data_IF_496660710690
#
_entry.id   IF_496660710690
#
_cell.length_a   1.000
_cell.length_b   1.000
_cell.length_c   1.000
_cell.angle_alpha   90.00
_cell.angle_beta   90.00
_cell.angle_gamma   90.00
#
_symmetry.space_group_name_H-M   'P 1'
#
loop_
_entity.id
_entity.type
_entity.pdbx_description
1 polymer ?
#
# COMPACT_ATOMS: atom_id res chain seq x y z
N UNK A 1 -21.23 -14.99 -8.80
CA UNK A 1 -20.44 -14.15 -8.86
C UNK A 1 -20.69 -12.80 -9.26
N UNK A 2 -22.01 -12.57 -9.80
CA UNK A 2 -22.30 -11.32 -10.24
C UNK A 2 -23.09 -10.36 -8.97
N UNK A 3 -24.01 -11.44 -8.41
CA UNK A 3 -24.78 -10.82 -6.79
C UNK A 3 -23.49 -10.57 -5.89
N UNK A 4 -22.54 -11.47 -5.60
CA UNK A 4 -21.19 -11.56 -5.04
C UNK A 4 -20.34 -10.12 -4.74
N UNK A 5 -20.05 -9.63 -6.57
CA UNK A 5 -19.52 -8.62 -7.00
C UNK A 5 -19.97 -7.27 -6.49
N UNK A 6 -21.39 -7.27 -6.84
CA UNK A 6 -22.36 -5.87 -6.51
C UNK A 6 -22.38 -5.76 -5.36
N UNK A 7 -22.50 -6.83 -4.54
CA UNK A 7 -22.38 -6.29 -3.24
C UNK A 7 -20.88 -5.87 -2.25
N UNK A 8 -19.75 -6.61 -2.86
CA UNK A 8 -18.81 -5.71 -2.69
C UNK A 8 -18.72 -4.27 -3.31
N UNK A 9 -18.63 -3.89 -4.48
CA UNK A 9 -18.68 -2.56 -4.76
C UNK A 9 -20.14 -1.87 -4.25
N UNK A 10 -20.86 -1.88 -3.73
CA UNK A 10 -22.16 -1.65 -3.11
C UNK A 10 -21.64 -0.94 -1.37
N UNK A 11 -20.78 -1.73 -0.43
CA UNK A 11 -20.44 -2.36 0.30
C UNK A 11 -19.07 -1.29 0.58
N UNK A 12 -18.35 -1.08 -0.50
CA UNK A 12 -17.21 0.01 -0.94
C UNK A 12 -17.44 1.70 -0.52
N UNK A 13 -18.85 2.07 -1.35
CA UNK A 13 -19.45 3.07 -1.46
C UNK A 13 -19.86 4.05 0.13
N UNK A 14 -20.33 2.68 1.47
CA UNK A 14 -19.97 3.86 2.79
C UNK A 14 -18.96 3.67 3.01
N UNK A 15 -17.88 2.95 2.67
CA UNK A 15 -16.19 3.00 3.02
C UNK A 15 -15.51 4.35 2.24
N UNK A 16 -15.89 4.51 1.88
CA UNK A 16 -15.32 5.61 0.46
C UNK A 16 -16.18 6.80 1.36
N UNK A 17 -17.32 7.11 1.79
CA UNK A 17 -17.95 8.29 2.50
C UNK A 17 -17.54 8.52 3.44
N UNK A 18 -17.30 7.25 4.17
CA UNK A 18 -16.76 7.26 6.02
C UNK A 18 -15.39 7.97 6.02
N UNK A 19 -14.01 8.12 4.95
CA UNK A 19 -13.06 8.37 5.01
C UNK A 19 -13.50 9.94 4.37
N UNK A 20 -14.06 10.10 3.59
CA UNK A 20 -14.02 11.64 2.74
C UNK A 20 -14.53 11.96 3.93
N UNK A 21 -15.38 12.23 4.67
CA UNK A 21 -15.92 12.42 5.84
C UNK A 21 -15.30 12.79 7.29
N UNK A 22 -14.39 11.68 7.08
CA UNK A 22 -13.19 11.77 8.29
C UNK A 22 -12.06 12.65 8.05
N UNK A 23 -11.64 12.63 6.54
CA UNK A 23 -10.46 13.45 6.05
C UNK A 23 -11.10 14.95 6.25
N UNK A 24 -12.67 15.17 5.28
CA UNK A 24 -13.16 16.45 6.05
C UNK A 24 -12.93 17.16 7.24
N UNK A 25 -13.41 16.56 8.00
CA UNK A 25 -13.45 16.97 9.46
C UNK A 25 -12.23 17.11 10.07
N UNK A 26 -11.35 15.68 10.08
CA UNK A 26 -9.81 16.22 10.61
C UNK A 26 -8.63 17.35 10.07
N UNK A 27 -8.70 17.90 9.63
CA UNK A 27 -8.70 19.05 8.36
C UNK A 27 -9.36 20.28 8.98
N UNK A 28 -10.63 20.33 9.83
CA UNK A 28 -10.87 21.18 10.04
C UNK A 28 -10.78 21.53 11.71
N UNK A 29 -10.55 20.19 11.86
CA UNK A 29 -9.82 20.04 13.19
C UNK A 29 -8.62 20.67 14.01
N UNK A 30 -7.77 20.86 13.11
CA UNK A 30 -6.30 21.34 12.71
C UNK A 30 -6.61 22.65 12.91
N UNK A 31 -5.82 23.37 14.02
CA UNK A 31 -5.75 24.58 14.52
C UNK A 31 -5.17 25.69 13.31
N UNK A 32 -5.93 26.90 12.86
CA UNK A 32 -5.77 27.53 11.79
C UNK A 32 -6.36 27.99 10.95
N UNK A 33 -6.46 29.16 10.57
CA UNK A 33 -7.40 29.81 9.11
C UNK A 33 -6.56 29.49 7.94
N UNK A 34 -6.77 28.91 7.37
CA UNK A 34 -6.89 28.37 5.77
C UNK A 34 -6.10 29.89 5.07
N UNK A 35 -7.43 31.14 4.85
CA UNK A 35 -7.54 31.45 4.48
C UNK A 35 -6.33 32.76 5.59
N UNK A 36 -5.72 32.98 6.81
CA UNK A 36 -4.67 33.61 6.68
C UNK A 36 -3.27 32.92 6.54
N UNK A 37 -3.39 31.33 6.74
CA UNK A 37 -2.14 31.07 5.72
C UNK A 37 -1.61 31.41 4.65
N UNK A 38 -2.72 31.19 3.97
CA UNK A 38 -2.76 31.69 1.86
C UNK A 38 -2.07 33.72 2.27
N UNK A 39 -2.59 34.10 2.67
CA UNK A 39 -1.87 35.52 2.92
C UNK A 39 -0.62 35.62 3.15
N UNK A 40 -0.38 34.86 3.95
CA UNK A 40 0.73 34.98 4.87
C UNK A 40 0.68 35.77 6.02
N UNK A 41 1.84 36.60 6.31
CA UNK A 41 2.27 38.23 6.53
C UNK A 41 1.62 39.57 6.29
N UNK A 42 1.12 39.25 5.20
CA UNK A 42 0.66 40.17 4.47
C UNK A 42 -0.91 40.48 5.08
N UNK A 43 -1.90 39.52 5.14
CA UNK A 43 -3.24 39.22 6.14
C UNK A 43 -3.31 40.43 6.38
N UNK A 44 -4.35 41.02 6.16
CA UNK A 44 -5.28 42.28 6.53
C UNK A 44 -7.12 41.57 6.97
N UNK A 45 -6.92 41.95 8.05
CA UNK A 45 -8.82 41.91 8.26
C UNK A 45 -9.20 41.66 7.15
N UNK A 46 -9.25 42.70 6.17
CA UNK A 46 -10.28 43.03 5.12
C UNK A 46 -10.25 41.56 4.15
N UNK A 47 -8.61 40.73 4.05
CA UNK A 47 -8.42 40.45 2.75
C UNK A 47 -8.63 38.62 3.46
N UNK A 48 -8.64 38.83 4.83
CA UNK A 48 -8.94 37.39 5.59
C UNK A 48 -10.14 37.17 5.12
N UNK A 49 -11.18 38.21 5.47
CA UNK A 49 -12.72 38.35 5.19
C UNK A 49 -13.31 37.58 3.66
N UNK A 50 -12.56 38.88 3.17
CA UNK A 50 -12.89 38.22 1.26
C UNK A 50 -12.50 36.75 0.76
N UNK A 51 -11.36 36.48 1.09
CA UNK A 51 -10.61 34.79 0.75
C UNK A 51 -11.43 33.80 1.39
N UNK A 52 -11.83 34.03 3.19
CA UNK A 52 -12.90 33.38 3.40
C UNK A 52 -14.43 33.58 2.85
N UNK A 53 -14.76 34.51 2.02
CA UNK A 53 -15.88 34.17 1.59
C UNK A 53 -15.74 33.54 0.64
N UNK A 54 -14.32 34.19 -0.40
CA UNK A 54 -14.50 33.29 -1.82
C UNK A 54 -14.22 30.95 -1.46
N UNK A 55 -13.67 31.43 -0.67
CA UNK A 55 -13.21 29.79 -0.20
C UNK A 55 -14.16 29.01 0.30
N UNK A 56 -15.60 29.86 0.84
CA UNK A 56 -16.74 29.66 1.28
C UNK A 56 -16.98 28.75 3.11
N UNK A 57 -15.53 29.36 3.25
CA UNK A 57 -15.31 28.98 5.20
C UNK A 57 -16.15 30.03 5.57
N UNK A 58 -17.37 30.73 5.63
CA UNK A 58 -18.10 31.24 6.43
C UNK A 58 -19.50 30.79 6.04
N UNK A 59 -19.48 29.57 5.63
CA UNK A 59 -20.87 28.53 5.07
C UNK A 59 -20.29 27.47 6.39
N UNK A 60 -21.63 26.90 6.80
CA UNK A 60 -22.33 25.98 7.59
C UNK A 60 -21.15 24.58 6.90
N UNK A 61 -20.01 23.77 7.98
CA UNK A 61 -20.24 22.66 8.04
C UNK A 61 -20.55 21.53 6.74
N UNK A 62 -21.68 21.47 6.90
CA UNK A 62 -22.17 20.64 5.77
C UNK A 62 -22.39 21.20 4.34
N UNK A 63 -23.10 22.82 4.47
CA UNK A 63 -22.98 23.28 3.13
C UNK A 63 -21.21 22.93 2.74
N UNK A 64 -20.12 23.63 3.30
CA UNK A 64 -18.53 23.29 2.91
C UNK A 64 -17.95 21.98 2.16
N UNK A 65 -18.85 20.55 3.08
CA UNK A 65 -18.35 19.34 2.87
C UNK A 65 -19.04 19.26 1.33
N UNK A 66 -20.78 19.24 1.16
CA UNK A 66 -21.43 19.16 0.27
C UNK A 66 -20.69 19.70 -1.24
N UNK A 67 -20.06 20.67 -0.96
CA UNK A 67 -19.45 21.92 -2.07
C UNK A 67 -18.08 20.96 -2.49
N UNK A 68 -17.87 20.92 -1.14
CA UNK A 68 -16.10 19.94 -1.54
C UNK A 68 -16.37 18.94 -2.41
N UNK A 69 -17.60 17.68 -1.59
CA UNK A 69 -17.53 16.56 -1.80
C UNK A 69 -17.79 16.42 -3.58
N UNK A 70 -18.88 17.64 -3.80
CA UNK A 70 -19.27 17.40 -5.25
C UNK A 70 -18.24 17.68 -6.09
N UNK A 71 -17.11 18.56 -5.81
CA UNK A 71 -15.80 18.70 -6.51
C UNK A 71 -14.84 17.56 -7.04
N UNK A 72 -15.02 16.38 -5.60
CA UNK A 72 -14.31 15.65 -5.45
C UNK A 72 -14.91 14.36 -6.45
N UNK A 73 -16.41 14.57 -6.66
CA UNK A 73 -16.79 13.79 -7.17
C UNK A 73 -17.18 14.17 -9.00
N UNK A 74 -16.55 15.14 -9.29
CA UNK A 74 -16.10 15.68 -11.02
C UNK A 74 -14.69 15.35 -10.56
N UNK A 75 -13.76 14.88 -9.88
CA UNK A 75 -12.66 14.50 -9.95
C UNK A 75 -11.56 16.44 -9.61
N UNK A 76 -11.82 16.99 -9.11
CA UNK A 76 -11.43 18.25 -9.34
C UNK A 76 -11.05 18.21 -7.05
N UNK A 77 -9.55 18.00 -7.42
CA UNK A 77 -9.63 17.81 -6.03
C UNK A 77 -8.97 19.46 -5.10
N UNK A 78 -8.93 19.98 -5.64
CA UNK A 78 -8.59 21.51 -5.57
C UNK A 78 -6.87 21.84 -5.83
N UNK A 79 -6.41 22.88 -5.42
CA UNK A 79 -5.24 23.21 -6.06
C UNK A 79 -4.35 23.14 -4.52
N UNK A 80 -2.75 23.02 -5.31
CA UNK A 80 -1.92 22.65 -3.75
C UNK A 80 -1.48 24.29 -3.35
N UNK A 81 -1.38 24.71 -2.42
CA UNK A 81 -1.47 26.12 -1.78
C UNK A 81 0.23 26.36 -2.12
N UNK A 82 1.02 25.33 -1.96
CA UNK A 82 2.50 25.60 -2.17
C UNK A 82 2.79 25.86 -3.52
N UNK A 83 2.61 24.97 -4.30
CA UNK A 83 3.16 24.92 -5.50
C UNK A 83 2.05 25.69 -6.84
N UNK A 84 0.84 25.46 -6.36
CA UNK A 84 -0.02 25.97 -7.25
C UNK A 84 -0.47 25.22 -8.65
N UNK A 85 0.06 23.92 -8.10
CA UNK A 85 -0.39 22.69 -9.39
C UNK A 85 -1.98 21.83 -8.69
N UNK A 86 -2.46 21.64 -9.93
CA UNK A 86 -3.39 20.71 -9.24
C UNK A 86 -3.35 19.57 -8.26
N UNK A 87 -3.70 19.17 -7.73
CA UNK A 87 -3.52 18.33 -6.39
C UNK A 87 -4.25 17.29 -7.15
N UNK A 88 -5.44 17.09 -8.06
CA UNK A 88 -4.86 15.52 -8.68
C UNK A 88 -4.40 14.76 -9.90
N UNK A 89 -3.67 15.44 -10.24
CA UNK A 89 -2.48 15.61 -11.00
C UNK A 89 -1.13 15.55 -10.26
N UNK A 90 -0.50 16.31 -9.10
CA UNK A 90 0.22 15.94 -8.05
C UNK A 90 0.29 14.51 -7.64
N UNK A 91 -1.06 14.33 -6.90
CA UNK A 91 -1.43 12.92 -6.67
C UNK A 91 -1.12 11.44 -7.16
N UNK A 92 -1.64 12.02 -8.61
CA UNK A 92 -1.77 10.48 -9.92
C UNK A 92 0.14 10.78 -10.31
N UNK A 93 0.49 11.32 -10.74
CA UNK A 93 1.84 11.26 -10.92
C UNK A 93 2.81 10.26 -9.65
N UNK A 94 2.73 10.54 -8.31
CA UNK A 94 3.08 10.83 -7.41
C UNK A 94 2.99 8.87 -6.59
N UNK A 95 1.89 8.93 -6.96
CA UNK A 95 1.31 7.62 -7.11
C UNK A 95 1.88 6.52 -8.21
N UNK A 96 2.15 6.80 -9.43
CA UNK A 96 2.77 5.73 -9.94
C UNK A 96 4.06 5.58 -9.77
N UNK A 97 4.88 6.45 -9.18
CA UNK A 97 6.20 6.16 -8.40
C UNK A 97 6.21 4.95 -7.50
N UNK A 98 5.19 5.58 -6.21
CA UNK A 98 5.15 4.35 -5.10
C UNK A 98 4.51 3.16 -5.49
N UNK A 99 3.05 2.98 -6.98
CA UNK A 99 3.05 1.67 -6.86
C UNK A 99 4.08 0.94 -7.60
N UNK A 100 5.21 1.50 -8.48
CA UNK A 100 6.26 0.83 -9.23
C UNK A 100 6.78 -0.35 -8.07
N UNK A 101 6.92 0.64 -7.01
CA UNK A 101 8.46 0.29 -5.46
C UNK A 101 6.86 -0.93 -5.24
N UNK A 102 6.26 -0.55 -4.77
CA UNK A 102 5.06 -1.94 -4.35
C UNK A 102 4.80 -2.80 -4.84
N UNK A 103 4.21 -2.34 -5.79
CA UNK A 103 3.71 -3.60 -6.83
C UNK A 103 4.56 -4.69 -7.26
N UNK A 104 6.27 -3.74 -7.44
CA UNK A 104 7.41 -4.98 -7.39
C UNK A 104 7.84 -5.25 -6.60
N UNK A 105 7.80 -4.77 -5.30
CA UNK A 105 8.29 -5.82 -3.81
C UNK A 105 7.64 -6.55 -3.41
N UNK A 106 6.34 -6.39 -3.38
CA UNK A 106 5.12 -7.20 -2.97
C UNK A 106 4.88 -8.71 -4.57
N UNK A 107 5.11 -8.54 -5.78
CA UNK A 107 5.27 -9.22 -6.40
C UNK A 107 6.60 -10.54 -6.22
N UNK A 108 7.47 -9.81 -6.23
CA UNK A 108 8.88 -10.55 -5.62
C UNK A 108 9.23 -11.22 -4.12
N UNK A 109 8.64 -10.43 -3.60
CA UNK A 109 7.94 -11.55 -1.78
C UNK A 109 7.15 -12.51 -2.16
N UNK A 110 6.46 -12.26 -2.69
CA UNK A 110 5.14 -13.40 -3.07
C UNK A 110 5.83 -14.68 -3.41
N UNK A 111 6.55 -14.45 -5.21
CA UNK A 111 7.18 -15.42 -5.81
C UNK A 111 7.95 -16.16 -5.22
N UNK A 112 8.67 -15.46 -4.00
CA UNK A 112 9.84 -16.00 -3.46
C UNK A 112 9.18 -17.09 -1.49
N UNK A 113 8.51 -16.21 -0.99
CA UNK A 113 7.81 -16.31 -0.32
C UNK A 113 6.77 -17.85 0.44
N UNK A 114 5.69 -17.28 -0.72
CA UNK A 114 5.31 -18.56 -1.10
C UNK A 114 5.59 -20.28 -1.55
N UNK A 115 6.65 -20.43 -2.25
CA UNK A 115 7.03 -21.50 -2.40
C UNK A 115 7.86 -21.96 -1.26
N UNK A 116 8.46 -20.61 -0.49
CA UNK A 116 9.32 -21.07 0.59
C UNK A 116 8.65 -21.25 1.86
N UNK A 117 7.81 -20.87 2.28
CA UNK A 117 6.62 -20.87 3.06
C UNK A 117 5.97 -22.75 3.25
N UNK A 118 5.69 -23.11 1.34
CA UNK A 118 5.15 -24.18 1.26
C UNK A 118 6.33 -25.08 1.76
N UNK A 119 7.42 -25.30 1.22
CA UNK A 119 8.24 -26.02 1.75
C UNK A 119 9.03 -26.16 3.30
N UNK A 120 9.00 -24.89 4.26
CA UNK A 120 8.77 -24.96 5.54
C UNK A 120 7.90 -25.97 6.01
N UNK A 121 6.37 -25.58 5.59
CA UNK A 121 5.67 -26.47 5.98
C UNK A 121 5.69 -27.83 5.44
N UNK A 122 6.10 -28.45 4.65
CA UNK A 122 6.47 -29.72 4.32
C UNK A 122 7.48 -30.00 5.02
N UNK A 123 8.94 -29.32 5.47
CA UNK A 123 9.58 -30.00 6.18
C UNK A 123 9.52 -29.64 7.29
N UNK A 124 8.40 -29.44 8.27
CA UNK A 124 7.84 -29.00 9.63
C UNK A 124 9.12 -29.65 10.62
N UNK A 125 9.49 -28.61 11.77
CA UNK A 125 10.78 -28.88 12.69
C UNK A 125 12.12 -29.70 11.78
N UNK A 126 12.22 -29.77 10.83
CA UNK A 126 13.51 -30.08 10.14
C UNK A 126 14.20 -29.06 9.76
N UNK A 127 15.54 -28.55 9.68
CA UNK A 127 16.35 -27.66 9.46
C UNK A 127 15.77 -26.65 8.39
N UNK A 128 15.15 -26.98 7.00
CA UNK A 128 15.25 -26.12 5.70
C UNK A 128 13.87 -25.33 6.41
N UNK A 129 12.51 -25.80 7.78
CA UNK A 129 11.72 -25.08 8.39
C UNK A 129 12.11 -24.10 9.28
N UNK A 130 13.31 -24.42 9.85
CA UNK A 130 14.02 -23.92 11.11
C UNK A 130 14.68 -22.43 10.35
N UNK A 131 15.43 -22.77 9.59
CA UNK A 131 16.46 -21.45 8.60
C UNK A 131 15.05 -20.23 7.99
N UNK A 132 14.00 -21.42 7.11
CA UNK A 132 13.26 -19.81 6.66
C UNK A 132 12.47 -19.55 7.67
N UNK A 133 12.11 -20.35 8.75
CA UNK A 133 11.54 -19.16 9.56
C UNK A 133 12.16 -18.43 10.46
N UNK A 134 13.26 -18.60 10.76
CA UNK A 134 14.55 -17.90 11.76
C UNK A 134 14.68 -16.90 10.68
N UNK A 135 14.84 -16.90 9.59
CA UNK A 135 15.21 -15.71 8.72
C UNK A 135 13.73 -14.93 8.37
N UNK A 136 12.61 -15.58 8.18
CA UNK A 136 11.73 -14.86 7.82
C UNK A 136 11.53 -13.85 9.23
N UNK A 137 11.90 -14.51 10.39
CA UNK A 137 11.57 -14.35 11.78
C UNK A 137 12.23 -13.17 11.54
N UNK A 138 13.63 -13.37 11.62
CA UNK A 138 14.84 -11.79 11.91
C UNK A 138 14.77 -10.75 10.74
N UNK A 139 13.97 -11.04 9.49
CA UNK A 139 13.91 -9.63 8.60
C UNK A 139 12.50 -9.02 8.98
N UNK A 140 11.37 -9.69 9.73
CA UNK A 140 10.31 -8.70 10.27
C UNK A 140 10.41 -7.84 11.83
N UNK A 141 11.79 -8.42 12.05
CA UNK A 141 12.42 -7.54 13.51
C UNK A 141 13.10 -6.51 13.38
N UNK A 142 13.43 -6.28 11.77
CA UNK A 142 14.11 -4.80 11.40
C UNK A 142 13.30 -4.09 11.42
N UNK A 143 13.15 -2.87 11.53
CA UNK A 143 12.41 -2.02 11.15
C UNK A 143 13.00 -1.77 9.62
N UNK A 144 11.69 -0.96 8.82
CA UNK A 144 12.13 -1.12 7.32
C UNK A 144 13.03 -0.19 6.89
N UNK A 145 12.92 1.17 7.46
CA UNK A 145 13.97 2.38 7.45
C UNK A 145 14.86 1.92 8.08
N UNK A 146 15.66 0.87 9.07
CA UNK A 146 16.81 0.54 9.48
C UNK A 146 17.16 -0.01 8.05
N UNK A 147 16.60 -1.23 7.94
CA UNK A 147 17.06 -2.08 6.66
C UNK A 147 17.25 -1.26 5.64
N UNK A 148 16.89 -0.19 5.06
CA UNK A 148 16.52 0.58 4.16
C UNK A 148 18.14 1.85 4.24
N UNK A 149 18.30 2.17 5.50
CA UNK A 149 19.54 2.67 5.64
C UNK A 149 20.70 1.85 5.61
N UNK A 150 20.85 0.46 5.92
CA UNK A 150 22.04 -0.36 6.00
C UNK A 150 21.90 -1.13 4.83
N UNK A 151 21.23 -1.22 3.48
CA UNK A 151 21.35 -1.07 2.14
C UNK A 151 22.09 0.04 1.89
N UNK A 152 21.85 1.47 1.82
CA UNK A 152 22.25 2.31 1.02
C UNK A 152 23.36 2.57 1.70
N UNK A 153 23.89 2.17 2.73
CA UNK A 153 25.13 2.17 3.48
C UNK A 153 25.97 1.07 2.76
N UNK A 154 25.61 0.06 2.91
CA UNK A 154 26.38 -1.39 2.21
C UNK A 154 26.34 -1.42 0.45
N UNK A 155 25.42 -1.46 0.34
CA UNK A 155 25.25 -1.41 -1.57
C UNK A 155 25.19 0.17 -2.16
N UNK A 156 25.03 1.00 -1.70
CA UNK A 156 25.17 2.75 -1.64
C UNK A 156 26.73 2.75 -1.36
N UNK A 157 26.98 3.26 -0.28
CA UNK A 157 28.34 4.11 -0.17
C UNK A 157 29.60 3.40 0.08
N UNK A 158 29.49 1.95 0.26
CA UNK A 158 30.93 1.07 0.29
C UNK A 158 31.25 0.50 -0.69
N UNK A 159 30.28 -0.38 -1.33
CA UNK A 159 29.80 -1.16 -2.63
C UNK A 159 29.83 -0.41 -3.77
N UNK A 160 29.63 0.62 -3.75
CA UNK A 160 29.17 1.85 -4.83
C UNK A 160 28.17 1.27 -6.25
N UNK A 161 27.56 0.19 -5.69
CA UNK A 161 26.47 -0.72 -6.68
C UNK A 161 25.57 0.06 -6.78
N UNK A 162 24.85 0.58 -6.06
CA UNK A 162 23.70 1.38 -6.34
C UNK A 162 23.63 2.71 -6.36
N UNK A 163 22.84 3.85 -6.29
CA UNK A 163 22.58 5.25 -7.01
C UNK A 163 22.36 5.66 -5.42
N UNK A 164 22.57 6.48 -4.33
CA UNK A 164 22.14 6.62 -3.04
C UNK A 164 21.09 7.80 -3.27
N UNK A 165 21.16 9.05 -4.19
CA UNK A 165 20.11 9.93 -3.90
C UNK A 165 19.92 10.04 -5.23
N UNK A 166 18.52 10.23 -5.45
CA UNK A 166 18.41 10.81 -6.65
C UNK A 166 17.11 9.65 -7.33
N UNK A 167 16.45 10.24 -8.24
CA UNK A 167 15.52 9.42 -8.83
C UNK A 167 15.70 9.54 -10.34
N UNK A 168 15.20 8.95 -11.07
CA UNK A 168 15.03 8.38 -13.01
C UNK A 168 13.77 8.25 -12.61
N UNK A 169 12.89 8.74 -14.14
CA UNK A 169 11.57 7.81 -14.22
C UNK A 169 12.35 6.72 -15.28
N UNK A 170 11.86 5.40 -14.91
CA UNK A 170 11.71 4.20 -16.21
C UNK A 170 11.33 4.90 -17.08
N UNK A 171 10.53 5.40 -17.61
CA UNK A 171 9.93 6.10 -18.89
C UNK A 171 11.12 6.98 -19.26
N UNK A 172 12.22 7.36 -18.73
CA UNK A 172 12.82 8.26 -19.33
C UNK A 172 14.38 7.55 -19.89
N UNK A 173 14.62 6.59 -18.70
CA UNK A 173 15.38 5.78 -18.78
C UNK A 173 15.65 4.87 -18.00
N UNK A 174 15.26 3.49 -17.87
CA UNK A 174 14.48 2.30 -17.75
C UNK A 174 15.90 1.77 -16.96
N UNK A 175 17.41 1.69 -17.40
CA UNK A 175 18.35 1.16 -17.05
C UNK A 175 18.32 2.00 -15.61
N UNK A 176 18.91 3.34 -15.60
CA UNK A 176 18.66 4.42 -14.79
C UNK A 176 17.70 3.97 -13.38
N UNK A 177 16.63 4.13 -14.10
CA UNK A 177 15.65 4.32 -13.17
C UNK A 177 15.02 2.86 -12.62
N UNK A 178 15.53 1.39 -12.86
CA UNK A 178 15.37 0.70 -12.14
C UNK A 178 16.82 0.10 -11.37
N UNK A 179 17.83 0.88 -11.18
CA UNK A 179 18.80 1.13 -10.17
C UNK A 179 18.68 2.15 -9.16
N UNK A 180 17.71 3.20 -9.56
CA UNK A 180 17.22 4.08 -8.26
C UNK A 180 16.24 3.34 -7.52
N UNK A 181 14.98 2.58 -8.18
CA UNK A 181 14.63 2.18 -7.68
C UNK A 181 15.09 0.61 -6.79
N UNK A 182 16.27 -0.12 -7.14
CA UNK A 182 16.08 -1.31 -6.57
C UNK A 182 16.74 -1.55 -5.23
N UNK A 183 17.23 -0.58 -4.73
CA UNK A 183 17.44 -0.21 -3.02
C UNK A 183 16.00 -0.06 -2.38
N UNK A 184 14.96 0.50 -2.62
CA UNK A 184 13.51 0.76 -1.95
C UNK A 184 12.76 -0.73 -2.31
N UNK A 185 12.65 -1.06 -3.62
CA UNK A 185 12.31 -2.32 -4.12
C UNK A 185 12.65 -3.22 -2.82
N UNK A 186 14.04 -3.57 -3.01
CA UNK A 186 14.61 -4.52 -2.03
C UNK A 186 14.78 -4.65 -0.58
N UNK A 187 14.56 -3.04 -0.18
CA UNK A 187 14.22 -2.89 1.36
C UNK A 187 12.41 -3.38 1.76
N UNK A 188 11.58 -2.92 1.21
CA UNK A 188 10.27 -3.57 1.30
C UNK A 188 10.43 -5.32 0.69
N UNK A 189 10.81 -5.64 0.30
CA UNK A 189 11.02 -7.69 -0.22
C UNK A 189 11.46 -7.57 0.70
N UNK A 190 12.14 -7.70 1.05
CA UNK A 190 12.67 -8.15 2.25
C UNK A 190 12.12 -8.22 3.63
N UNK A 191 11.28 -6.92 4.02
CA UNK A 191 10.89 -7.28 4.61
C UNK A 191 9.24 -7.94 4.55
N UNK A 192 8.84 -7.41 3.74
CA UNK A 192 7.24 -8.85 3.12
C UNK A 192 7.47 -10.19 3.35
N UNK A 193 9.06 -10.71 2.64
CA UNK A 193 9.43 -12.01 2.55
C UNK A 193 8.89 -12.46 3.76
N UNK A 194 9.63 -12.06 5.38
CA UNK A 194 9.07 -12.38 6.37
C UNK A 194 8.12 -12.85 6.61
N UNK A 195 6.87 -11.88 6.45
CA UNK A 195 5.99 -12.02 6.78
C UNK A 195 4.96 -12.78 6.10
N UNK A 196 5.06 -13.08 4.71
CA UNK A 196 4.14 -13.88 3.45
C UNK A 196 4.86 -15.46 4.05
N UNK A 197 6.26 -15.59 4.01
CA UNK A 197 7.13 -16.45 4.91
C UNK A 197 5.75 -17.41 5.83
N UNK A 198 5.64 -16.74 6.83
CA UNK A 198 5.05 -17.30 8.17
C UNK A 198 3.71 -17.40 7.83
N UNK A 199 2.72 -16.72 6.79
CA UNK A 199 1.71 -16.73 6.36
C UNK A 199 1.69 -18.36 5.52
N UNK A 200 2.20 -17.92 4.43
CA UNK A 200 1.81 -19.31 3.46
C UNK A 200 2.20 -20.69 4.34
N UNK A 201 3.53 -20.76 5.42
CA UNK A 201 3.53 -21.90 6.18
C UNK A 201 2.29 -22.49 6.65
N UNK A 202 1.80 -20.96 7.63
CA UNK A 202 0.93 -21.51 8.43
C UNK A 202 -0.50 -21.66 7.98
N UNK A 203 -0.93 -21.62 7.22
CA UNK A 203 -2.34 -22.14 6.05
C UNK A 203 -1.34 -23.16 5.21
N UNK A 204 -0.85 -23.62 4.64
CA UNK A 204 -0.08 -24.83 4.35
C UNK A 204 0.19 -25.94 5.72
N UNK A 205 0.50 -25.99 6.50
CA UNK A 205 0.64 -26.61 8.11
C UNK A 205 -1.02 -26.73 7.95
N UNK A 206 -1.73 -26.00 8.44
CA UNK A 206 -3.30 -26.32 8.13
C UNK A 206 -3.77 -27.33 7.41
N UNK A 207 -3.66 -27.01 6.03
CA UNK A 207 -3.80 -27.75 5.24
C UNK A 207 -3.58 -29.02 4.85
N UNK A 208 -2.17 -29.33 5.41
CA UNK A 208 -1.18 -30.62 5.43
C UNK A 208 -2.08 -31.51 6.52
N UNK A 209 -3.00 -31.06 7.29
CA UNK A 209 -3.40 -31.90 8.44
C UNK A 209 -4.79 -32.34 8.02
N UNK A 210 -5.07 -32.32 6.63
CA UNK A 210 -6.60 -32.55 6.52
C UNK A 210 -6.79 -34.02 6.06
N UNK A 211 -8.03 -34.73 6.21
CA UNK A 211 -7.72 -35.79 5.58
C UNK A 211 -7.70 -36.43 3.99
N UNK A 212 -8.47 -35.47 3.57
CA UNK A 212 -7.95 -36.13 1.93
C UNK A 212 -6.82 -35.47 1.47
N UNK A 213 -5.86 -34.79 2.38
CA UNK A 213 -4.55 -35.18 2.03
C UNK A 213 -4.12 -36.51 2.49
N UNK A 214 -4.02 -37.01 3.44
CA UNK A 214 -4.05 -38.09 3.98
C UNK A 214 -4.36 -38.89 3.10
N UNK A 215 -5.61 -39.21 2.52
CA UNK A 215 -6.12 -40.00 1.87
C UNK A 215 -5.51 -40.21 0.46
N UNK A 216 -4.94 -38.12 -0.22
CA UNK A 216 -4.34 -38.62 -1.45
C UNK A 216 -2.76 -39.46 -1.32
N UNK A 217 -2.15 -39.33 0.10
CA UNK A 217 -0.71 -40.21 0.34
C UNK A 217 -1.24 -41.82 0.13
N UNK A 218 -2.46 -42.52 1.14
CA UNK A 218 -2.94 -43.11 1.10
C UNK A 218 -3.11 -44.18 -0.68
N UNK A 219 -3.35 -43.47 -1.23
CA UNK A 219 -3.90 -43.54 -2.90
C UNK A 219 -2.49 -43.73 -3.62
N UNK A 220 -1.44 -43.43 -2.84
CA UNK A 220 0.30 -43.52 -3.73
C UNK A 220 0.75 -41.95 -4.43
N UNK A 221 -0.06 -41.17 -4.16
CA UNK A 221 0.08 -39.79 -5.19
C UNK A 221 1.86 -39.59 -4.50
N UNK A 222 2.56 -39.15 -5.47
CA UNK A 222 3.82 -38.53 -5.29
C UNK A 222 3.60 -37.05 -4.01
N UNK A 223 4.81 -36.77 -3.00
CA UNK A 223 4.57 -35.67 -2.43
C UNK A 223 4.59 -34.35 -3.16
N UNK A 224 5.20 -34.43 -4.35
CA UNK A 224 4.91 -33.50 -4.94
C UNK A 224 3.89 -33.18 -5.86
N UNK A 225 3.32 -34.02 -5.69
CA UNK A 225 1.77 -33.77 -6.90
C UNK A 225 0.81 -33.41 -5.48
N UNK A 226 0.63 -34.14 -4.18
CA UNK A 226 -0.04 -33.89 -2.87
C UNK A 226 -0.08 -32.42 -3.10
N UNK A 227 1.64 -32.13 -2.92
CA UNK A 227 1.71 -30.51 -1.97
C UNK A 227 1.21 -29.77 -3.29
N UNK A 228 1.61 -29.65 -4.64
CA UNK A 228 0.72 -28.95 -5.69
C UNK A 228 -0.29 -28.93 -5.82
N UNK A 229 -1.15 -29.96 -5.93
CA UNK A 229 -2.89 -29.90 -6.29
C UNK A 229 -3.71 -30.15 -5.19
N UNK A 230 -3.33 -30.59 -4.10
CA UNK A 230 -3.95 -30.66 -2.80
C UNK A 230 -4.12 -29.13 -1.52
N UNK A 231 -2.14 -29.10 -1.53
CA UNK A 231 -1.85 -28.10 -0.41
C UNK A 231 -2.20 -27.27 -1.23
N UNK A 232 -1.01 -26.65 -1.76
CA UNK A 232 -1.04 -25.15 -2.45
C UNK A 232 -2.67 -24.57 -2.88
N UNK A 233 -3.01 -25.19 -3.98
CA UNK A 233 -4.88 -24.81 -4.01
C UNK A 233 -5.69 -24.24 -3.31
N UNK A 234 -5.63 -25.09 -1.51
CA UNK A 234 -6.44 -24.86 -0.58
C UNK A 234 -5.88 -23.84 0.29
N UNK A 235 -4.62 -23.77 0.44
CA UNK A 235 -3.76 -22.94 1.29
C UNK A 235 -3.20 -21.52 0.98
N UNK A 236 -3.27 -21.30 -0.65
CA UNK A 236 -2.96 -20.00 -0.97
C UNK A 236 -3.87 -18.92 -0.79
N UNK A 237 -4.94 -19.33 -0.44
CA UNK A 237 -6.95 -18.43 -0.32
C UNK A 237 -6.12 -17.29 1.14
N UNK A 238 -5.78 -17.63 2.11
CA UNK A 238 -5.23 -17.12 3.16
C UNK A 238 -4.10 -16.17 2.94
N UNK A 239 -3.19 -16.60 1.90
CA UNK A 239 -2.26 -15.85 1.84
C UNK A 239 -2.21 -14.71 1.01
N UNK A 240 -3.35 -15.48 -0.36
CA UNK A 240 -3.56 -14.22 -1.17
C UNK A 240 -4.43 -13.34 -0.72
N UNK A 241 -4.95 -13.27 0.44
CA UNK A 241 -5.76 -12.17 1.31
C UNK A 241 -4.46 -11.08 1.95
N UNK A 242 -3.94 -11.86 2.40
CA UNK A 242 -2.69 -11.52 3.20
C UNK A 242 -1.49 -10.65 2.06
N UNK A 243 -1.70 -10.90 0.78
CA UNK A 243 -0.78 -10.13 -0.24
C UNK A 243 -1.15 -8.53 -0.22
N UNK A 244 -2.77 -9.22 -0.28
CA UNK A 244 -3.74 -7.70 -0.61
C UNK A 244 -3.34 -6.30 0.33
N UNK A 245 -3.85 -7.38 1.63
CA UNK A 245 -3.72 -6.19 2.43
C UNK A 245 -2.40 -5.64 2.49
N UNK A 246 -1.21 -6.47 2.79
CA UNK A 246 -0.17 -5.71 2.30
C UNK A 246 0.02 -4.94 1.18
N UNK A 247 -0.39 -5.41 0.04
CA UNK A 247 -0.62 -4.62 -1.23
C UNK A 247 -1.06 -3.21 -0.44
N UNK A 248 -2.39 -3.31 -0.12
CA UNK A 248 -3.01 -1.77 0.71
C UNK A 248 -2.23 -1.61 1.53
N UNK A 249 -1.79 -1.35 2.88
CA UNK A 249 -0.57 -0.92 3.84
C UNK A 249 0.59 -0.03 3.32
N UNK A 250 0.97 -1.21 2.23
CA UNK A 250 2.35 -0.65 1.90
C UNK A 250 1.75 0.81 0.70
N UNK A 251 0.56 1.08 0.09
CA UNK A 251 0.44 2.19 -0.97
C UNK A 251 0.11 3.08 0.04
N UNK A 252 -0.45 2.84 1.29
CA UNK A 252 -0.48 3.87 2.07
C UNK A 252 0.73 4.60 3.00
N UNK A 253 1.41 3.51 3.38
CA UNK A 253 2.42 3.77 4.10
C UNK A 253 3.78 3.50 3.79
N UNK A 254 4.63 3.51 2.65
CA UNK A 254 5.63 3.84 1.96
C UNK A 254 6.28 4.92 2.41
N UNK A 255 6.05 5.85 3.05
CA UNK A 255 6.30 7.45 2.85
C UNK A 255 7.56 7.65 3.34
N UNK A 256 8.40 6.08 4.71
CA UNK A 256 9.41 6.36 5.78
C UNK A 256 10.26 5.72 4.27
N UNK A 257 10.09 4.77 3.16
CA UNK A 257 10.96 4.29 2.84
C UNK A 257 11.48 5.24 1.28
N UNK A 258 10.47 6.26 1.20
CA UNK A 258 10.33 7.06 -0.12
C UNK A 258 11.06 8.11 0.54
N UNK A 259 11.17 8.56 1.78
CA UNK A 259 11.61 9.54 2.64
C UNK A 259 13.54 9.37 2.78
N UNK A 260 13.62 8.12 2.69
CA UNK A 260 14.91 7.57 3.53
C UNK A 260 15.95 7.29 2.10
N UNK A 261 14.98 7.12 1.18
CA UNK A 261 15.55 7.23 -0.38
C UNK A 261 15.52 8.43 -1.18
N UNK A 262 14.95 9.48 -0.67
CA UNK A 262 14.40 10.42 -1.31
C UNK A 262 13.70 10.28 -2.57
N UNK A 263 13.09 9.24 -3.00
CA UNK A 263 11.92 9.01 -4.34
C UNK A 263 10.64 9.57 -3.37
N UNK A 264 10.36 10.58 -5.07
CA UNK A 264 9.44 11.21 -4.78
C UNK A 264 7.78 10.55 -5.27
N UNK A 265 7.57 10.09 -4.48
CA UNK A 265 6.25 9.13 -4.34
C UNK A 265 5.19 10.02 -3.47
N UNK A 266 4.54 9.30 -3.59
CA UNK A 266 3.10 9.63 -3.20
C UNK A 266 2.87 9.40 -1.60
N UNK A 267 3.82 8.89 -0.89
CA UNK A 267 4.08 9.35 0.72
C UNK A 267 4.69 10.29 1.53
N UNK A 268 5.88 10.22 0.22
CA UNK A 268 6.56 11.49 0.45
C UNK A 268 5.81 12.84 0.51
N UNK A 269 4.80 12.76 -0.53
CA UNK A 269 4.12 13.97 -1.34
C UNK A 269 3.28 14.26 0.09
N UNK A 270 2.69 13.29 1.06
CA UNK A 270 1.76 13.67 1.63
C UNK A 270 2.57 14.32 3.23
N UNK A 271 3.72 13.73 3.59
CA UNK A 271 4.31 14.23 4.35
C UNK A 271 4.90 15.94 3.92
N UNK A 272 5.56 15.96 3.14
CA UNK A 272 5.72 17.21 2.78
C UNK A 272 4.55 18.20 2.63
N UNK A 273 3.39 17.59 2.47
CA UNK A 273 2.53 18.70 2.61
C UNK A 273 1.80 18.92 3.87
N UNK A 274 2.12 17.64 4.66
CA UNK A 274 1.90 18.27 5.85
C UNK A 274 2.61 19.30 7.27
N UNK A 275 4.29 18.93 6.30
CA UNK A 275 4.76 19.80 7.03
C UNK A 275 4.48 21.17 6.78
N UNK A 276 4.23 21.67 5.23
CA UNK A 276 4.09 23.02 4.46
C UNK A 276 2.59 23.18 4.86
N UNK A 277 1.92 22.59 5.66
CA UNK A 277 0.37 22.81 5.68
C UNK A 277 -0.31 23.35 4.67
N UNK A 278 -0.26 22.47 3.09
CA UNK A 278 -0.98 22.51 1.98
C UNK A 278 -2.15 21.63 2.46
N UNK A 279 -3.04 22.09 3.26
CA UNK A 279 -4.55 21.36 3.16
C UNK A 279 -5.09 20.74 1.91
N UNK A 280 -5.07 21.14 0.57
CA UNK A 280 -6.21 19.94 -0.60
C UNK A 280 -5.16 19.19 -0.94
N UNK A 281 -3.80 19.26 -0.57
CA UNK A 281 -3.15 18.13 -0.99
C UNK A 281 -3.07 17.03 0.04
N UNK A 282 -2.95 17.46 1.28
CA UNK A 282 -2.95 16.79 2.48
C UNK A 282 -4.37 15.58 2.14
N UNK A 283 -5.24 16.16 1.96
CA UNK A 283 -6.89 15.69 1.72
C UNK A 283 -6.80 14.69 0.14
N UNK A 284 -6.01 15.87 -0.73
CA UNK A 284 -6.16 14.90 -2.00
C UNK A 284 -5.65 13.03 -1.72
N UNK A 285 -4.63 13.22 -1.24
CA UNK A 285 -3.75 12.03 -0.83
C UNK A 285 -4.28 11.30 0.21
N UNK A 286 -5.24 11.35 1.07
CA UNK A 286 -5.81 10.50 2.39
C UNK A 286 -6.59 10.05 0.91
N UNK A 287 -7.18 10.19 0.30
CA UNK A 287 -9.17 10.24 -0.36
C UNK A 287 -8.16 9.49 -1.32
N UNK A 288 -6.91 9.43 -1.85
CA UNK A 288 -6.84 9.09 -3.09
C UNK A 288 -6.05 7.55 -1.97
N UNK A 289 -5.56 7.59 -0.87
CA UNK A 289 -5.08 6.40 -0.56
C UNK A 289 -5.89 5.52 -0.37
N UNK A 290 -6.80 5.91 0.34
CA UNK A 290 -8.41 5.30 0.82
C UNK A 290 -9.01 4.84 -0.41
N UNK A 291 -9.06 5.38 -1.33
CA UNK A 291 -9.82 4.88 -2.36
C UNK A 291 -8.78 4.02 -3.24
N UNK A 292 -7.79 3.72 -3.65
CA UNK A 292 -6.57 3.03 -3.92
C UNK A 292 -6.73 1.44 -2.97
N UNK A 293 -7.27 1.71 -1.54
CA UNK A 293 -7.22 0.86 -0.56
C UNK A 293 -8.09 -0.17 -0.57
N UNK A 294 -9.27 0.43 -1.00
CA UNK A 294 -10.36 0.10 -1.46
C UNK A 294 -10.73 -0.76 -2.31
N UNK A 295 -10.03 -0.20 -3.07
CA UNK A 295 -9.93 -0.62 -4.95
C UNK A 295 -9.08 -2.22 -5.12
N UNK A 296 -8.30 -2.10 -4.22
CA UNK A 296 -6.78 -3.50 -3.97
C UNK A 296 -7.99 -4.09 -3.36
N UNK A 297 -8.41 -4.12 -2.18
CA UNK A 297 -9.28 -4.93 -1.35
C UNK A 297 -10.44 -5.69 -1.96
N UNK A 298 -11.25 -4.93 -2.83
CA UNK A 298 -11.98 -5.09 -4.12
C UNK A 298 -11.86 -6.46 -4.99
N UNK A 299 -10.65 -5.77 -5.49
CA UNK A 299 -9.71 -7.01 -6.70
C UNK A 299 -9.41 -8.22 -5.93
N UNK A 300 -8.79 -8.19 -4.66
CA UNK A 300 -8.63 -9.13 -4.00
C UNK A 300 -10.21 -9.76 -3.69
N UNK A 301 -11.06 -9.68 -3.26
CA UNK A 301 -12.36 -10.44 -3.01
C UNK A 301 -12.75 -10.60 -4.44
N UNK A 302 -12.58 -9.99 -5.46
CA UNK A 302 -13.23 -10.47 -6.61
C UNK A 302 -12.35 -11.41 -6.85
N UNK A 303 -11.34 -11.93 -6.96
CA UNK A 303 -10.29 -13.27 -7.08
C UNK A 303 -10.34 -14.04 -5.74
N UNK A 304 -10.80 -13.82 -5.10
CA UNK A 304 -11.34 -14.75 -3.74
C UNK A 304 -11.22 -16.42 -4.23
N UNK A 305 -12.82 -15.89 -5.09
CA UNK A 305 -13.20 -17.45 -5.45
C UNK A 305 -12.35 -18.07 -6.54
N UNK A 306 -11.81 -17.76 -7.11
CA UNK A 306 -10.80 -18.71 -7.57
C UNK A 306 -10.24 -19.47 -7.10
N UNK A 307 -9.69 -19.53 -5.77
CA UNK A 307 -9.03 -19.93 -4.88
C UNK A 307 -9.49 -20.63 -3.74
N UNK A 308 -11.24 -20.72 -3.21
CA UNK A 308 -12.08 -21.08 -2.73
C UNK A 308 -13.42 -20.51 -3.28
N UNK A 309 -13.65 -21.54 -4.27
CA UNK A 309 -14.89 -21.75 -4.73
C UNK A 309 -16.57 -21.23 -3.78
N UNK A 310 -16.50 -22.16 -2.62
CA UNK A 310 -17.29 -21.80 -1.49
C UNK A 310 -17.84 -20.34 -0.81
N UNK A 311 -16.70 -19.36 -1.33
CA UNK A 311 -17.31 -18.39 -0.83
C UNK A 311 -17.99 -17.25 -1.77
N UNK A 312 -18.29 -17.92 -3.05
CA UNK A 312 -19.36 -17.62 -4.02
C UNK A 312 -20.74 -18.34 -4.22
N UNK A 313 -20.86 -19.20 -3.35
CA UNK A 313 -21.96 -20.13 -3.58
C UNK A 313 -23.25 -19.09 -1.99
N UNK A 314 -22.58 -18.32 -1.13
CA UNK A 314 -23.39 -17.99 -0.25
C UNK A 314 -23.65 -15.99 -0.67
#
# INVERSE_FOLDING_TARGET
MLRFALSRIVMAIPTLLIVAVSVFVLIRLIPGDPAQLLLGDLATPASIADLRARLGLDKTWFEQFAIWFGHVLQGDLGMSITSGQSVAGLVFERFLVSAQIVLAAVLLASLVAVPAGMIAAWKQNRWPDLVLVGTATLLVSIPTFWLGLLLLLFLGLELHWLPVVGYVSIADDWKAGLLYLAMPILTLFLHEIGVLIRMARASALEVLRLDYVTHARAKGLSERTVLMNHVFRNAFGPTWTLIGLVLGNLLGGIAVVETVFTIPGLGRLLVDAIFARDYPVIQGCLLFVAAVYVLVNLVIDLFYPLFDPRVAAE
#
